data_IF_949827197931
#
_entry.id   IF_949827197931
#
_cell.length_a   1.000
_cell.length_b   1.000
_cell.length_c   1.000
_cell.angle_alpha   90.00
_cell.angle_beta   90.00
_cell.angle_gamma   90.00
#
_symmetry.space_group_name_H-M   'P 1'
#
loop_
_entity.id
_entity.type
_entity.pdbx_description
1 polymer ?
#
# COMPACT_ATOMS: atom_id res chain seq x y z
N UNK A 1 9.16 11.55 44.74
CA UNK A 1 7.71 11.70 43.92
C UNK A 1 7.78 11.39 42.55
N UNK A 2 7.57 10.25 41.88
CA UNK A 2 7.11 9.41 40.73
C UNK A 2 6.22 9.84 39.75
N UNK A 3 6.23 10.87 39.24
CA UNK A 3 5.21 11.39 38.37
C UNK A 3 4.55 10.23 37.77
N UNK A 4 3.49 9.98 38.02
CA UNK A 4 2.57 8.69 37.38
C UNK A 4 2.65 9.22 35.60
N UNK A 5 2.93 8.29 34.79
CA UNK A 5 2.48 8.95 33.60
C UNK A 5 1.27 9.14 33.12
N UNK A 6 1.29 10.34 32.72
CA UNK A 6 -0.03 11.22 32.46
C UNK A 6 -0.58 10.44 31.08
N UNK A 7 -1.53 9.84 30.93
CA UNK A 7 -2.30 9.25 29.54
C UNK A 7 -2.38 10.80 28.30
N UNK A 8 -1.67 10.52 27.52
CA UNK A 8 -1.68 12.18 26.62
C UNK A 8 -3.38 11.50 26.10
N UNK A 9 -3.77 12.88 25.64
CA UNK A 9 -5.35 12.66 24.93
C UNK A 9 -5.50 11.85 23.74
N UNK A 10 -3.87 11.38 22.68
CA UNK A 10 -4.07 9.95 21.87
C UNK A 10 -3.94 8.96 22.48
N UNK A 11 -3.57 8.96 23.90
CA UNK A 11 -3.46 7.63 24.58
C UNK A 11 -5.35 7.22 24.52
N UNK A 12 -5.90 8.06 25.11
CA UNK A 12 -6.87 7.88 25.34
C UNK A 12 -7.92 7.42 24.16
N UNK A 13 -7.97 8.86 23.11
CA UNK A 13 -8.51 8.55 21.97
C UNK A 13 -8.14 6.73 21.24
N UNK A 14 -7.02 6.79 21.04
CA UNK A 14 -6.46 5.30 20.94
C UNK A 14 -7.30 4.30 21.72
N UNK A 15 -7.11 4.31 22.79
CA UNK A 15 -7.94 3.57 23.59
C UNK A 15 -9.37 2.81 23.67
N UNK A 16 -10.10 4.11 23.17
CA UNK A 16 -11.59 3.81 23.09
C UNK A 16 -11.73 3.31 21.79
N UNK A 17 -11.08 3.32 20.62
CA UNK A 17 -11.26 3.12 19.08
C UNK A 17 -10.63 1.81 19.06
N UNK A 18 -9.63 1.34 19.90
CA UNK A 18 -9.37 -0.33 19.92
C UNK A 18 -10.70 -0.91 20.87
N UNK A 19 -11.46 -0.40 22.22
CA UNK A 19 -12.21 -0.45 22.82
C UNK A 19 -13.24 -1.13 22.02
N UNK A 20 -13.88 0.00 21.24
CA UNK A 20 -15.01 -0.01 20.02
C UNK A 20 -14.70 -1.36 19.07
N UNK A 21 -13.01 -1.18 18.49
CA UNK A 21 -12.93 -2.40 17.44
C UNK A 21 -12.85 -3.51 18.02
N UNK A 22 -12.49 -3.81 19.27
CA UNK A 22 -12.67 -5.19 19.99
C UNK A 22 -14.27 -5.75 20.36
N UNK A 23 -15.64 -4.57 20.66
CA UNK A 23 -16.32 -5.02 20.48
C UNK A 23 -17.05 -5.27 19.28
N UNK A 24 -16.92 -4.41 18.58
CA UNK A 24 -17.09 -4.76 16.88
C UNK A 24 -16.54 -5.83 16.39
N UNK A 25 -15.85 -6.63 16.45
CA UNK A 25 -14.99 -7.78 16.26
C UNK A 25 -15.97 -8.82 16.93
N UNK A 26 -16.29 -8.57 18.33
CA UNK A 26 -17.15 -9.83 18.55
C UNK A 26 -18.27 -9.84 18.31
N UNK A 27 -19.38 -8.95 17.99
CA UNK A 27 -20.64 -8.70 17.36
C UNK A 27 -20.35 -9.20 15.95
N UNK A 28 -19.45 -8.78 15.33
CA UNK A 28 -19.13 -9.69 13.82
C UNK A 28 -19.06 -11.38 14.37
N UNK A 29 -18.42 -11.88 15.09
CA UNK A 29 -17.90 -13.18 15.59
C UNK A 29 -18.95 -13.72 15.91
N UNK A 30 -20.27 -13.02 16.58
CA UNK A 30 -21.86 -13.55 17.21
C UNK A 30 -22.60 -13.55 16.26
N UNK A 31 -22.68 -12.82 15.52
CA UNK A 31 -23.82 -12.89 14.42
C UNK A 31 -23.25 -13.35 12.77
N UNK A 32 -22.37 -13.26 12.90
CA UNK A 32 -21.77 -13.69 11.03
C UNK A 32 -22.38 -14.66 10.55
N UNK A 33 -23.04 -14.86 9.42
CA UNK A 33 -23.64 -16.23 9.23
C UNK A 33 -22.89 -17.29 8.80
N UNK A 34 -21.50 -16.82 8.37
CA UNK A 34 -20.27 -17.47 7.58
C UNK A 34 -19.05 -18.28 8.28
N UNK A 35 -18.85 -19.39 8.69
CA UNK A 35 -17.69 -19.35 9.73
C UNK A 35 -16.25 -19.08 9.03
N UNK A 36 -15.72 -18.16 8.09
CA UNK A 36 -15.01 -16.99 7.65
C UNK A 36 -15.05 -16.01 8.25
N UNK A 37 -16.06 -15.15 8.21
CA UNK A 37 -16.93 -13.62 8.97
C UNK A 37 -16.23 -14.33 10.30
N UNK A 38 -16.82 -15.49 10.91
CA UNK A 38 -16.94 -15.63 12.24
C UNK A 38 -15.18 -14.93 12.74
N UNK A 39 -14.37 -16.30 12.26
CA UNK A 39 -12.80 -15.94 12.20
C UNK A 39 -12.41 -14.66 11.85
N UNK A 40 -12.97 -14.13 10.94
CA UNK A 40 -12.27 -12.52 10.79
C UNK A 40 -12.69 -11.32 11.98
N UNK A 41 -13.86 -11.92 12.94
CA UNK A 41 -14.70 -10.82 13.61
C UNK A 41 -13.98 -11.73 15.21
N UNK A 42 -13.12 -12.72 14.87
CA UNK A 42 -11.95 -13.05 16.39
C UNK A 42 -10.46 -12.25 16.23
N UNK A 43 -10.61 -12.85 15.04
CA UNK A 43 -8.94 -12.01 14.40
C UNK A 43 -9.09 -10.67 14.70
N UNK A 44 -10.07 -9.73 14.04
CA UNK A 44 -10.29 -8.36 14.61
C UNK A 44 -10.10 -7.78 16.19
N UNK A 45 -10.86 -8.86 17.21
CA UNK A 45 -10.98 -8.93 18.07
C UNK A 45 -9.82 -8.82 19.14
N UNK A 46 -8.77 -9.93 18.37
CA UNK A 46 -7.64 -10.46 19.36
C UNK A 46 -6.82 -9.56 18.72
N UNK A 47 -6.73 -8.69 17.77
CA UNK A 47 -5.50 -7.81 17.31
C UNK A 47 -5.96 -6.23 18.11
N UNK A 48 -7.44 -5.89 18.49
CA UNK A 48 -7.76 -4.49 19.13
C UNK A 48 -7.73 -4.89 20.78
N UNK A 49 -7.75 -6.13 21.39
CA UNK A 49 -7.64 -6.70 22.78
C UNK A 49 -5.43 -6.32 22.71
N UNK A 50 -4.74 -7.09 22.06
CA UNK A 50 -3.62 -7.00 21.64
C UNK A 50 -3.15 -5.15 22.14
N UNK A 51 -3.30 -4.44 21.22
CA UNK A 51 -3.42 -3.25 20.65
C UNK A 51 -3.64 -2.68 22.29
N UNK A 52 -5.11 -2.33 23.32
CA UNK A 52 -5.42 -2.31 24.11
C UNK A 52 -4.08 -2.49 25.50
N UNK A 53 -4.02 -4.26 25.37
CA UNK A 53 -2.86 -4.50 26.48
C UNK A 53 -1.44 -3.59 26.20
N UNK A 54 -0.97 -3.61 25.38
CA UNK A 54 0.08 -2.82 24.51
C UNK A 54 0.16 -1.25 24.91
N UNK A 55 -1.07 -0.66 24.51
CA UNK A 55 -0.89 0.50 25.25
C UNK A 55 -1.18 0.87 26.55
N UNK A 56 -1.84 0.18 27.29
CA UNK A 56 -1.79 -0.19 28.67
C UNK A 56 -0.76 -0.14 29.51
N UNK A 57 0.52 -1.34 29.24
CA UNK A 57 1.81 -1.51 29.10
C UNK A 57 2.65 -0.22 29.14
N UNK A 58 2.28 0.74 27.61
CA UNK A 58 3.10 1.46 27.51
C UNK A 58 2.56 2.53 28.97
N UNK A 59 1.87 2.77 28.60
CA UNK A 59 1.51 4.05 30.18
C UNK A 59 1.37 3.73 31.36
N UNK A 60 1.98 2.45 31.72
CA UNK A 60 2.04 1.96 33.20
C UNK A 60 3.51 1.69 33.27
N UNK A 61 4.19 1.25 32.00
CA UNK A 61 5.35 0.42 32.20
C UNK A 61 6.40 1.76 32.11
N UNK A 62 6.35 3.14 31.65
CA UNK A 62 7.59 3.41 31.40
C UNK A 62 7.11 5.33 31.75
N UNK A 63 8.58 5.96 32.55
CA UNK A 63 8.92 7.29 32.33
C UNK A 63 9.02 7.88 30.96
N UNK A 64 7.83 8.63 30.64
CA UNK A 64 7.88 9.11 29.17
C UNK A 64 9.31 9.83 28.83
N UNK A 65 10.00 9.81 28.44
CA UNK A 65 11.23 10.60 27.99
C UNK A 65 10.97 11.51 26.57
N UNK A 66 11.07 12.67 26.49
CA UNK A 66 10.23 13.16 25.06
C UNK A 66 10.85 12.48 24.18
N UNK A 67 10.64 11.78 23.00
CA UNK A 67 11.31 11.24 22.17
C UNK A 67 12.25 12.56 21.02
N UNK A 68 13.20 12.35 21.44
CA UNK A 68 14.39 12.36 20.72
C UNK A 68 15.03 12.24 18.90
N UNK A 69 14.72 12.61 18.50
CA UNK A 69 15.39 12.15 16.93
C UNK A 69 14.19 11.83 16.05
N UNK A 70 14.52 10.84 14.60
CA UNK A 70 13.61 10.44 13.83
C UNK A 70 12.77 9.19 14.64
N UNK A 71 11.52 8.90 14.37
CA UNK A 71 10.70 7.34 14.54
C UNK A 71 10.99 6.18 13.77
N UNK A 72 12.66 5.97 13.78
CA UNK A 72 13.14 4.48 13.14
C UNK A 72 12.51 3.21 13.73
N UNK A 73 11.62 2.98 14.63
CA UNK A 73 11.38 1.82 15.39
C UNK A 73 10.00 1.65 14.62
N UNK A 74 9.15 2.28 13.97
CA UNK A 74 8.00 1.61 12.73
C UNK A 74 8.24 1.64 11.78
N UNK A 75 9.93 2.12 10.79
CA UNK A 75 10.53 1.85 9.68
C UNK A 75 10.70 0.64 9.76
N UNK A 76 11.58 0.10 10.85
CA UNK A 76 12.06 -0.93 10.99
C UNK A 76 11.39 -1.83 10.91
N UNK A 77 10.14 -2.22 11.95
CA UNK A 77 8.85 -2.86 11.82
C UNK A 77 8.57 -3.21 10.56
N UNK A 78 8.35 -2.40 9.56
CA UNK A 78 7.76 -2.26 8.22
C UNK A 78 8.89 -3.11 7.11
N UNK A 79 10.35 -2.96 7.20
CA UNK A 79 11.19 -3.31 6.92
C UNK A 79 11.10 -4.85 7.17
N UNK A 80 11.19 -4.80 8.00
CA UNK A 80 11.13 -6.67 8.45
C UNK A 80 10.26 -7.24 7.79
N UNK A 81 8.32 -6.45 8.08
CA UNK A 81 7.45 -7.27 7.56
C UNK A 81 7.59 -7.04 6.09
N UNK A 82 7.81 -6.12 5.21
CA UNK A 82 8.75 -6.58 3.89
C UNK A 82 9.14 -7.50 3.54
N UNK A 83 10.34 -7.85 4.42
CA UNK A 83 10.81 -8.98 3.43
C UNK A 83 10.36 -10.20 4.00
N UNK A 84 9.42 -10.56 5.23
CA UNK A 84 8.65 -11.73 5.42
C UNK A 84 7.18 -11.68 4.34
N UNK A 85 6.36 -10.78 4.10
CA UNK A 85 5.81 -10.92 3.14
C UNK A 85 6.24 -11.25 1.91
N UNK A 86 7.27 -10.34 1.24
CA UNK A 86 7.85 -10.90 0.28
C UNK A 86 8.24 -11.94 -0.54
N UNK A 87 9.12 -12.93 0.87
CA UNK A 87 9.37 -14.30 0.92
C UNK A 87 7.75 -15.10 0.67
N UNK A 88 6.78 -14.94 1.28
CA UNK A 88 6.03 -15.49 1.37
C UNK A 88 4.74 -15.25 0.42
N UNK A 89 4.76 -13.84 -0.26
CA UNK A 89 4.34 -14.00 -1.61
C UNK A 89 4.56 -14.49 -2.38
N UNK A 90 6.32 -14.42 -2.73
CA UNK A 90 6.92 -15.07 -4.02
C UNK A 90 6.95 -16.56 -3.30
N UNK A 91 6.63 -17.04 -2.50
CA UNK A 91 6.11 -18.80 -2.27
C UNK A 91 5.19 -19.14 -2.77
N UNK A 92 4.25 -18.31 -2.54
CA UNK A 92 3.03 -18.28 -3.11
C UNK A 92 2.55 -18.50 -4.69
N UNK A 93 3.76 -17.51 -5.17
CA UNK A 93 3.76 -17.07 -6.40
C UNK A 93 4.34 -18.42 -6.98
N UNK A 94 5.46 -19.03 -6.47
CA UNK A 94 6.09 -20.58 -7.23
C UNK A 94 5.05 -21.42 -6.86
N UNK A 95 3.96 -21.69 -5.64
CA UNK A 95 3.32 -22.99 -5.46
C UNK A 95 2.15 -22.70 -7.04
N UNK A 96 1.45 -21.15 -7.39
CA UNK A 96 0.59 -21.19 -8.17
C UNK A 96 0.94 -22.01 -9.73
N UNK A 97 2.22 -21.27 -9.94
CA UNK A 97 3.17 -21.41 -11.32
C UNK A 97 3.16 -23.40 -11.31
N UNK A 98 3.49 -23.80 -10.31
CA UNK A 98 3.78 -25.41 -10.01
C UNK A 98 2.55 -25.97 -10.12
N UNK A 99 0.98 -25.33 -9.57
CA UNK A 99 -0.11 -25.51 -9.99
C UNK A 99 -0.35 -25.69 -11.33
N UNK A 100 0.13 -24.76 -12.35
CA UNK A 100 -0.74 -24.62 -13.72
C UNK A 100 0.56 -25.71 -14.13
N UNK A 101 1.47 -25.96 -14.11
CA UNK A 101 2.78 -26.91 -14.91
C UNK A 101 1.98 -28.28 -14.40
N UNK A 102 1.76 -28.67 -13.19
CA UNK A 102 0.86 -29.84 -12.26
C UNK A 102 -0.32 -29.70 -11.10
N UNK A 103 -1.52 -29.97 -12.19
CA UNK A 103 -2.71 -29.69 -11.73
C UNK A 103 -2.90 -30.43 -10.29
N UNK A 104 -2.57 -31.67 -10.43
CA UNK A 104 -2.24 -32.20 -8.54
C UNK A 104 -2.15 -31.43 -7.78
N UNK A 105 -0.88 -30.59 -7.68
CA UNK A 105 -0.29 -30.00 -6.69
C UNK A 105 -1.52 -28.58 -5.93
N UNK A 106 -2.64 -29.13 -6.39
CA UNK A 106 -4.16 -28.19 -6.04
C UNK A 106 -4.18 -28.69 -4.73
N UNK A 107 -4.27 -30.20 -4.94
CA UNK A 107 -4.56 -31.49 -3.98
C UNK A 107 -6.69 -31.27 -3.47
N UNK A 108 -7.03 -31.28 -4.18
CA UNK A 108 -8.27 -31.09 -4.35
C UNK A 108 -9.51 -30.67 -3.03
N UNK A 109 -8.61 -29.63 -2.33
CA UNK A 109 -8.76 -28.69 -1.03
C UNK A 109 -9.57 -27.37 -1.75
N UNK A 110 -10.24 -26.95 -1.72
CA UNK A 110 -10.83 -25.39 -1.57
C UNK A 110 -9.45 -24.57 -1.46
N UNK A 111 -8.75 -24.60 0.03
CA UNK A 111 -8.24 -23.10 0.28
C UNK A 111 -6.81 -23.33 -0.45
N UNK A 112 -6.31 -24.38 -0.81
CA UNK A 112 -5.14 -25.01 -1.99
C UNK A 112 -5.47 -24.53 -3.42
N UNK A 113 -6.75 -24.32 -3.56
CA UNK A 113 -6.87 -24.34 -5.22
C UNK A 113 -6.23 -23.31 -6.23
N UNK A 114 -5.48 -23.30 -6.99
CA UNK A 114 -5.28 -22.19 -7.67
C UNK A 114 -6.52 -20.65 -7.82
N UNK A 115 -7.58 -21.31 -8.02
CA UNK A 115 -8.33 -20.29 -8.05
C UNK A 115 -8.36 -19.07 -6.83
N UNK A 116 -8.30 -19.99 -5.46
CA UNK A 116 -8.15 -19.08 -4.16
C UNK A 116 -6.62 -18.54 -3.60
N UNK A 117 -5.92 -19.30 -4.32
CA UNK A 117 -4.00 -18.57 -4.21
C UNK A 117 -3.73 -17.87 -5.23
N UNK A 118 -4.52 -17.72 -6.20
CA UNK A 118 -4.11 -16.09 -7.28
C UNK A 118 -4.36 -15.57 -6.56
N UNK A 119 -5.32 -15.09 -6.03
CA UNK A 119 -5.57 -13.15 -5.22
C UNK A 119 -4.54 -13.27 -3.93
N UNK A 120 -4.44 -14.50 -3.02
CA UNK A 120 -3.86 -14.62 -2.13
C UNK A 120 -2.23 -14.03 -2.53
N UNK A 121 -1.89 -14.20 -4.03
CA UNK A 121 -0.17 -13.92 -4.29
C UNK A 121 -0.62 -12.79 -4.86
N UNK A 122 -1.34 -12.52 -5.50
CA UNK A 122 -1.29 -11.16 -6.06
C UNK A 122 -1.39 -9.78 -5.10
N UNK A 123 -2.38 -10.05 -4.00
CA UNK A 123 -2.04 -9.23 -3.08
C UNK A 123 -0.88 -9.24 -1.75
N UNK A 124 -0.56 -10.64 -1.65
CA UNK A 124 0.45 -10.65 -0.81
C UNK A 124 1.62 -9.86 -1.71
N UNK A 125 2.42 -10.06 -2.85
CA UNK A 125 3.05 -9.66 -3.22
C UNK A 125 2.99 -7.84 -3.76
N UNK A 126 1.70 -7.17 -4.09
CA UNK A 126 1.38 -5.83 -4.10
C UNK A 126 1.28 -5.09 -2.75
N UNK A 127 0.11 -5.64 -2.12
CA UNK A 127 0.27 -4.89 -0.47
C UNK A 127 0.43 -5.26 0.03
N UNK A 128 0.65 -6.54 0.99
CA UNK A 128 1.29 -6.80 1.57
C UNK A 128 3.22 -6.91 1.55
N UNK A 129 3.78 -7.18 0.59
CA UNK A 129 4.94 -6.91 -0.03
C UNK A 129 4.97 -5.61 -0.16
N UNK A 130 4.88 -5.14 -1.77
CA UNK A 130 4.44 -3.65 -1.71
C UNK A 130 4.43 -2.18 -0.63
N UNK A 131 3.29 -3.06 -0.48
CA UNK A 131 2.59 -1.91 0.46
C UNK A 131 3.19 -2.11 2.02
N UNK A 132 3.81 -2.92 2.68
CA UNK A 132 5.16 -2.56 3.48
C UNK A 132 6.51 -1.72 2.88
N UNK A 133 6.60 -1.99 1.82
CA UNK A 133 7.78 -0.92 1.37
C UNK A 133 7.70 0.66 1.99
N UNK A 134 6.29 0.74 0.64
CA UNK A 134 6.01 1.89 0.45
C UNK A 134 5.78 2.83 1.86
N UNK A 135 4.80 2.37 2.84
CA UNK A 135 4.78 2.39 3.89
C UNK A 135 5.98 3.04 4.96
N UNK A 136 7.11 1.78 4.73
CA UNK A 136 7.98 2.25 5.62
C UNK A 136 9.50 3.05 4.90
N UNK A 137 8.99 2.91 3.79
CA UNK A 137 10.04 3.97 2.54
C UNK A 137 9.57 5.31 2.87
N UNK A 138 8.28 5.59 2.86
CA UNK A 138 7.43 7.04 2.94
C UNK A 138 7.84 7.32 4.27
N UNK A 139 7.89 6.48 5.60
CA UNK A 139 8.11 7.41 6.79
C UNK A 139 9.45 7.37 6.84
N UNK A 140 10.16 6.68 6.24
CA UNK A 140 12.22 7.11 6.24
C UNK A 140 12.08 8.42 5.53
N UNK A 141 11.79 8.38 4.44
CA UNK A 141 11.98 9.31 3.62
C UNK A 141 11.35 11.26 3.99
N UNK A 142 9.85 11.01 3.74
CA UNK A 142 9.64 12.50 4.81
C UNK A 142 10.09 12.92 5.67
N UNK A 143 10.39 11.72 6.64
CA UNK A 143 11.55 12.72 8.03
C UNK A 143 12.29 13.48 7.77
N UNK A 144 13.10 12.83 6.85
CA UNK A 144 14.46 13.32 6.36
C UNK A 144 14.74 14.59 5.66
N UNK A 145 13.74 14.08 4.51
CA UNK A 145 13.93 15.49 3.54
C UNK A 145 12.98 16.78 4.27
N UNK A 146 11.86 16.45 4.85
CA UNK A 146 11.46 17.71 5.57
C UNK A 146 12.06 17.89 6.97
N UNK A 147 13.02 17.23 7.49
CA UNK A 147 13.91 17.58 8.64
C UNK A 147 13.20 17.60 9.94
N UNK A 148 12.05 16.54 9.87
CA UNK A 148 11.38 16.85 11.18
C UNK A 148 10.82 15.32 11.64
N UNK A 149 10.37 14.87 12.80
CA UNK A 149 10.03 13.62 12.98
C UNK A 149 8.91 13.30 12.16
N UNK A 150 8.22 11.90 12.35
CA UNK A 150 6.82 11.59 12.10
C UNK A 150 5.88 12.77 12.57
N UNK A 151 4.44 12.80 12.52
CA UNK A 151 3.16 13.47 13.36
C UNK A 151 3.01 12.55 13.79
N UNK A 152 3.15 12.72 15.43
CA UNK A 152 2.09 11.62 16.49
C UNK A 152 3.21 10.29 16.53
N UNK A 153 3.30 9.45 18.08
CA UNK A 153 4.28 8.55 18.19
C UNK A 153 3.55 7.29 17.76
N UNK A 154 1.69 7.71 18.67
CA UNK A 154 1.04 6.36 18.79
C UNK A 154 0.31 5.77 16.81
N UNK A 155 0.35 6.84 16.19
CA UNK A 155 -0.32 7.34 14.63
C UNK A 155 0.28 5.94 13.86
N UNK A 156 1.90 6.41 13.56
CA UNK A 156 2.48 5.70 12.97
C UNK A 156 2.45 4.00 13.42
N UNK A 157 2.62 3.35 14.29
CA UNK A 157 2.41 2.70 14.94
C UNK A 157 0.98 1.46 14.99
N UNK A 158 -0.41 2.78 14.51
CA UNK A 158 -2.04 2.26 14.09
C UNK A 158 -1.42 1.80 12.66
N UNK A 159 -1.29 2.50 11.89
CA UNK A 159 -0.84 2.13 10.53
C UNK A 159 -0.04 1.02 10.39
N UNK A 160 0.83 1.10 10.73
CA UNK A 160 1.94 -0.56 10.46
C UNK A 160 0.82 -1.65 11.24
N UNK A 161 0.29 -1.53 12.03
CA UNK A 161 -0.25 -2.95 12.83
C UNK A 161 -1.50 -3.26 12.51
N UNK A 162 -2.21 -1.61 11.60
CA UNK A 162 -3.69 -1.81 10.82
C UNK A 162 -3.53 -2.49 9.79
N UNK A 163 -2.70 -1.91 9.31
CA UNK A 163 -2.27 -2.89 7.41
C UNK A 163 -2.00 -4.11 7.82
N UNK A 164 -1.04 -4.32 9.12
CA UNK A 164 -0.95 -6.19 8.83
C UNK A 164 -2.28 -6.24 9.64
N UNK A 165 -3.26 -5.98 9.68
CA UNK A 165 -4.36 -6.53 10.45
C UNK A 165 -5.15 -6.71 8.72
N UNK A 166 -4.98 -5.70 7.89
CA UNK A 166 -6.12 -5.70 6.73
C UNK A 166 -5.31 -6.85 5.94
N UNK A 167 -3.95 -6.64 5.93
CA UNK A 167 -2.97 -8.23 5.10
C UNK A 167 -3.98 -9.77 5.57
N UNK A 168 -3.50 -9.35 6.63
CA UNK A 168 -4.04 -10.90 7.70
C UNK A 168 -5.98 -11.22 7.36
N UNK A 169 -6.65 -10.33 7.27
CA UNK A 169 -7.81 -10.68 6.68
C UNK A 169 -8.51 -10.91 5.54
N UNK A 170 -7.69 -10.26 4.73
CA UNK A 170 -7.62 -10.15 3.45
C UNK A 170 -6.56 -11.51 2.90
N UNK A 171 -5.91 -12.31 3.23
CA UNK A 171 -5.26 -13.39 3.05
C UNK A 171 -5.76 -14.47 3.41
N UNK A 172 -6.55 -14.74 4.66
CA UNK A 172 -7.31 -15.63 4.84
C UNK A 172 -8.81 -15.67 4.35
N UNK A 173 -9.55 -14.51 4.06
CA UNK A 173 -10.36 -14.11 3.46
C UNK A 173 -10.38 -15.14 2.28
N UNK A 174 -9.23 -14.66 1.23
CA UNK A 174 -9.56 -15.29 -0.08
C UNK A 174 -9.55 -17.05 -0.29
N UNK A 175 -8.54 -18.01 0.75
CA UNK A 175 -8.12 -18.91 1.47
C UNK A 175 -9.84 -19.17 1.69
N UNK A 176 -10.20 -18.58 2.38
CA UNK A 176 -11.70 -18.89 2.76
C UNK A 176 -12.85 -18.78 1.83
N UNK A 177 -12.30 -18.40 0.48
CA UNK A 177 -13.41 -17.73 -0.51
C UNK A 177 -14.22 -16.50 -0.15
N UNK A 178 -13.92 -15.74 0.54
CA UNK A 178 -14.36 -14.37 1.24
C UNK A 178 -13.76 -13.59 -0.20
N UNK A 179 -14.55 -12.85 -0.71
CA UNK A 179 -14.12 -12.04 -2.20
C UNK A 179 -15.19 -11.41 -3.13
N UNK A 180 -14.41 -10.07 -3.52
CA UNK A 180 -15.66 -9.39 -4.48
C UNK A 180 -15.21 -9.98 -5.77
N UNK A 181 -14.06 -10.56 -5.92
CA UNK A 181 -14.24 -10.97 -7.13
C UNK A 181 -13.78 -9.75 -8.41
N UNK A 182 -12.94 -8.91 -7.69
CA UNK A 182 -12.21 -7.60 -8.66
C UNK A 182 -11.20 -7.71 -8.31
N UNK A 183 -10.28 -7.66 -9.33
CA UNK A 183 -8.65 -8.00 -9.62
C UNK A 183 -8.20 -6.62 -8.46
N UNK A 184 -7.11 -6.85 -7.58
CA UNK A 184 -6.36 -6.29 -6.59
C UNK A 184 -7.64 -5.81 -6.27
N UNK A 185 -9.16 -5.82 -5.68
CA UNK A 185 -9.91 -5.35 -4.74
C UNK A 185 -10.22 -6.55 -4.13
N UNK A 186 -10.05 -7.90 -4.13
CA UNK A 186 -10.19 -8.98 -3.88
C UNK A 186 -11.33 -8.86 -2.62
N UNK A 187 -10.72 -8.07 -1.37
CA UNK A 187 -11.43 -8.30 -0.04
C UNK A 187 -12.47 -7.64 0.06
N UNK A 188 -13.64 -8.33 1.07
CA UNK A 188 -15.03 -7.50 1.05
C UNK A 188 -15.21 -6.45 1.96
N UNK A 189 -16.55 -5.99 2.00
CA UNK A 189 -16.96 -4.48 2.62
C UNK A 189 -16.02 -4.32 3.67
N UNK A 190 -16.00 -4.99 4.82
CA UNK A 190 -15.32 -4.43 6.17
C UNK A 190 -13.96 -4.34 5.92
N UNK A 191 -13.40 -5.71 5.64
CA UNK A 191 -12.08 -5.32 5.33
C UNK A 191 -11.76 -3.69 4.49
N UNK A 192 -12.51 -3.35 3.47
CA UNK A 192 -12.48 -2.44 2.81
C UNK A 192 -12.25 -0.64 3.62
N UNK A 193 -13.41 -0.80 4.84
CA UNK A 193 -13.70 -0.26 5.44
C UNK A 193 -12.60 -0.07 6.68
N UNK A 194 -11.77 -0.95 7.16
CA UNK A 194 -10.43 -1.20 7.61
C UNK A 194 -9.72 -0.53 7.25
N UNK A 195 -9.24 -1.16 5.89
CA UNK A 195 -8.38 -0.14 5.19
C UNK A 195 -8.36 1.05 5.30
N UNK A 196 -9.74 1.60 4.81
CA UNK A 196 -9.54 2.88 4.35
C UNK A 196 -9.55 3.73 5.56
N UNK A 197 -9.62 3.38 7.14
CA UNK A 197 -9.67 4.41 8.02
C UNK A 197 -8.09 4.32 8.21
N UNK A 198 -7.22 3.11 8.16
CA UNK A 198 -6.04 2.99 8.27
C UNK A 198 -5.19 4.21 7.39
N UNK A 199 -5.70 4.21 5.56
CA UNK A 199 -5.30 4.88 4.87
C UNK A 199 -5.40 6.17 4.96
N UNK A 200 -6.60 6.59 5.74
CA UNK A 200 -6.74 8.24 6.33
C UNK A 200 -5.70 8.41 7.15
N UNK A 201 -5.36 7.66 8.38
CA UNK A 201 -4.30 8.12 9.17
C UNK A 201 -2.87 7.76 8.32
N UNK A 202 -2.82 7.29 8.09
CA UNK A 202 -1.64 7.27 6.92
C UNK A 202 -1.14 8.87 6.35
N UNK A 203 -2.51 9.03 5.39
CA UNK A 203 -2.63 10.21 5.01
C UNK A 203 -2.51 11.56 5.70
N UNK A 204 -2.82 11.61 7.30
CA UNK A 204 -2.90 12.50 7.84
C UNK A 204 -1.80 12.77 8.53
N UNK A 205 -0.87 11.44 8.86
CA UNK A 205 0.77 11.66 9.33
C UNK A 205 1.24 12.16 8.11
N UNK A 206 0.76 11.63 7.27
CA UNK A 206 2.11 12.13 5.61
C UNK A 206 2.18 13.58 5.72
N UNK A 207 0.72 14.32 5.87
CA UNK A 207 0.44 15.74 5.72
C UNK A 207 0.86 15.79 6.89
N UNK A 208 0.57 16.06 7.93
CA UNK A 208 0.80 16.78 9.05
C UNK A 208 2.63 16.95 9.31
N UNK A 209 3.49 15.53 8.90
CA UNK A 209 4.90 15.68 8.30
C UNK A 209 5.14 16.61 7.86
N UNK A 210 4.56 16.57 6.62
CA UNK A 210 4.90 17.73 5.50
C UNK A 210 4.27 19.24 6.01
N UNK A 211 3.30 19.22 6.52
CA UNK A 211 3.43 20.39 7.66
C UNK A 211 3.97 21.15 8.43
N UNK A 212 4.52 20.27 8.95
CA UNK A 212 5.99 20.75 10.10
C UNK A 212 6.80 20.65 9.19
N UNK A 213 7.74 20.41 8.24
CA UNK A 213 9.05 20.21 7.62
C UNK A 213 9.68 22.05 7.81
N UNK A 214 11.17 21.62 7.91
CA UNK A 214 11.71 22.89 8.53
C UNK A 214 12.05 23.77 7.21
N UNK A 215 12.36 22.74 5.83
CA UNK A 215 12.57 23.25 4.61
C UNK A 215 11.85 23.42 3.67
N UNK A 216 11.50 25.14 3.00
CA UNK A 216 10.59 25.43 2.67
C UNK A 216 9.89 24.63 1.36
N UNK A 217 10.93 24.57 0.47
CA UNK A 217 10.48 23.54 -0.55
C UNK A 217 10.09 22.04 -0.20
N UNK A 218 9.34 21.38 -0.77
CA UNK A 218 9.17 20.21 -0.77
C UNK A 218 9.78 18.93 -1.63
N UNK A 219 10.72 17.82 -0.98
CA UNK A 219 11.57 17.12 -2.12
C UNK A 219 10.53 16.12 -3.00
N UNK A 220 11.29 16.26 -4.62
CA UNK A 220 9.89 15.88 -5.45
C UNK A 220 9.83 14.03 -5.23
N UNK A 221 10.55 13.56 -4.34
CA UNK A 221 9.77 12.25 -3.96
C UNK A 221 8.86 12.21 -2.67
N UNK A 222 8.47 13.71 -2.09
CA UNK A 222 7.80 13.87 -1.56
C UNK A 222 6.15 13.61 -2.45
N UNK A 223 6.61 14.32 -3.47
CA UNK A 223 4.99 14.74 -4.26
C UNK A 223 4.62 13.61 -4.98
N UNK A 224 5.87 12.61 -5.24
CA UNK A 224 5.40 11.18 -5.84
C UNK A 224 4.54 10.32 -4.45
N UNK A 225 4.54 10.33 -3.22
CA UNK A 225 4.31 9.59 -2.54
C UNK A 225 3.29 10.42 -2.03
N UNK A 226 2.85 11.48 -2.40
CA UNK A 226 1.54 12.69 -1.42
C UNK A 226 0.35 11.68 -2.52
N UNK A 227 1.13 12.02 -3.83
CA UNK A 227 0.18 11.73 -4.92
C UNK A 227 -0.35 10.21 -4.89
N UNK A 228 0.71 9.14 -4.65
CA UNK A 228 0.43 7.49 -4.40
C UNK A 228 -0.82 7.82 -3.52
N UNK A 229 -0.33 8.11 -2.32
CA UNK A 229 -1.46 8.28 -0.94
C UNK A 229 -2.50 8.88 -1.61
N UNK A 230 -2.47 9.45 -1.63
CA UNK A 230 -3.93 10.27 -2.19
C UNK A 230 -5.01 9.61 -3.25
N UNK A 231 -4.67 9.27 -4.55
CA UNK A 231 -4.57 8.77 -5.53
C UNK A 231 -5.53 7.50 -5.17
N UNK A 232 -4.76 6.43 -4.33
CA UNK A 232 -4.81 5.37 -3.60
C UNK A 232 -6.22 4.88 -3.13
N UNK A 233 -5.82 6.39 -1.97
CA UNK A 233 -7.27 6.81 -1.47
C UNK A 233 -8.37 6.54 -2.35
N UNK A 234 -8.72 7.33 -2.75
CA UNK A 234 -9.63 7.85 -3.99
C UNK A 234 -10.26 6.69 -4.50
N UNK A 235 -9.40 6.24 -5.78
CA UNK A 235 -9.10 4.68 -6.39
C UNK A 235 -10.28 3.43 -5.37
N UNK A 236 -9.30 3.57 -4.27
CA UNK A 236 -10.27 2.51 -3.29
C UNK A 236 -11.43 2.75 -2.82
N UNK A 237 -11.98 3.98 -2.62
CA UNK A 237 -12.93 4.26 -2.46
C UNK A 237 -14.19 4.37 -3.09
N UNK A 238 -13.67 4.46 -4.50
CA UNK A 238 -14.94 3.99 -5.78
C UNK A 238 -14.97 2.91 -6.33
N UNK A 239 -13.82 2.32 -6.19
CA UNK A 239 -13.82 1.34 -6.84
C UNK A 239 -14.63 0.00 -6.27
N UNK A 240 -14.51 0.23 -4.84
CA UNK A 240 -14.95 -0.60 -3.66
C UNK A 240 -16.52 -0.37 -3.20
N UNK A 241 -17.11 0.77 -4.07
CA UNK A 241 -18.74 1.23 -3.32
C UNK A 241 -19.26 -0.12 -4.06
N UNK A 242 -19.65 -0.75 -2.65
CA UNK A 242 -20.39 -2.17 -2.85
C UNK A 242 -22.02 -1.99 -1.71
N UNK A 243 -22.79 -2.65 -1.85
CA UNK A 243 -23.95 -2.79 -0.80
C UNK A 243 -23.87 -4.29 -0.51
N UNK A 244 -23.53 -4.03 1.14
CA UNK A 244 -23.64 -5.24 1.80
C UNK A 244 -25.20 -6.24 1.25
N UNK A 245 -25.05 -7.51 1.74
CA UNK A 245 -26.04 -7.99 1.51
C UNK A 245 -26.60 -8.18 2.98
N UNK A 246 -26.10 -8.20 3.79
CA UNK A 246 -25.86 -7.78 5.56
C UNK A 246 -24.99 -7.42 6.08
N UNK A 247 -25.18 -6.43 7.33
CA UNK A 247 -24.16 -6.17 8.48
C UNK A 247 -23.49 -6.82 8.92
N UNK A 248 -23.63 -8.06 9.19
CA UNK A 248 -22.43 -9.23 9.86
C UNK A 248 -21.98 -10.42 9.17
N UNK A 249 -22.79 -10.40 7.52
CA UNK A 249 -21.96 -11.26 6.73
C UNK A 249 -21.05 -10.49 5.83
N UNK A 250 -20.42 -11.22 5.13
CA UNK A 250 -18.87 -10.81 4.31
C UNK A 250 -19.73 -10.94 2.55
N UNK A 251 -20.50 -11.12 2.40
CA UNK A 251 -20.76 -10.89 0.71
C UNK A 251 -21.36 -9.47 1.09
N UNK A 252 -20.96 -9.04 -0.45
CA UNK A 252 -21.46 -7.44 -0.77
C UNK A 252 -21.78 -7.84 -2.60
N UNK A 253 -22.54 -6.82 -2.84
CA UNK A 253 -22.65 -7.05 -4.72
C UNK A 253 -22.13 -5.44 -4.88
N UNK A 254 -20.92 -5.23 -6.01
CA UNK A 254 -20.56 -3.97 -6.74
C UNK A 254 -21.34 -2.72 -7.13
N UNK A 255 -21.75 -1.57 -6.93
CA UNK A 255 -22.61 -0.83 -7.46
C UNK A 255 -23.03 -0.77 -8.23
N UNK A 256 -21.43 -0.60 -9.16
CA UNK A 256 -21.23 -0.65 -10.53
C UNK A 256 -21.80 -1.74 -11.21
N UNK A 257 -22.55 -2.27 -12.57
CA UNK A 257 -22.37 -3.39 -13.46
C UNK A 257 -22.07 -3.28 -14.98
N UNK A 258 -21.83 -4.24 -15.78
CA UNK A 258 -21.54 -4.51 -16.88
C UNK A 258 -20.09 -3.55 -17.56
N UNK A 259 -20.13 -2.53 -18.74
CA UNK A 259 -19.39 -1.90 -19.12
C UNK A 259 -18.98 -1.04 -17.71
N UNK A 260 -19.96 -0.49 -17.25
CA UNK A 260 -19.20 0.49 -16.26
C UNK A 260 -18.69 0.00 -15.08
N UNK A 261 -18.83 -0.91 -15.13
CA UNK A 261 -17.95 -1.68 -13.42
C UNK A 261 -16.33 -2.54 -14.27
N UNK A 262 -16.40 -3.01 -15.53
CA UNK A 262 -15.21 -2.95 -16.29
C UNK A 262 -14.75 -1.91 -16.39
N UNK A 263 -15.42 -0.43 -16.75
CA UNK A 263 -14.24 0.56 -16.72
C UNK A 263 -14.00 1.34 -15.47
N UNK A 264 -14.78 1.10 -14.01
CA UNK A 264 -14.46 1.75 -13.07
C UNK A 264 -13.31 0.46 -12.34
N UNK A 265 -13.24 -0.84 -12.50
CA UNK A 265 -12.69 -1.39 -12.11
C UNK A 265 -11.22 -1.51 -12.92
N UNK A 266 -11.00 -1.26 -14.24
CA UNK A 266 -9.64 -1.23 -14.89
C UNK A 266 -8.99 -0.05 -14.42
N UNK A 267 -10.00 1.20 -14.57
CA UNK A 267 -9.39 2.87 -14.03
C UNK A 267 -8.48 2.44 -12.33
N UNK A 268 -9.66 1.69 -11.58
CA UNK A 268 -8.48 1.18 -10.06
C UNK A 268 -7.60 0.71 -10.48
N UNK A 269 -7.72 -0.72 -11.19
CA UNK A 269 -6.34 -2.11 -11.32
C UNK A 269 -5.52 -1.40 -12.01
N UNK A 270 -5.02 -0.44 -13.22
CA UNK A 270 -4.48 0.54 -13.65
C UNK A 270 -3.69 1.25 -13.23
N UNK A 271 -4.57 2.20 -12.03
CA UNK A 271 -4.29 3.40 -11.57
C UNK A 271 -3.51 2.62 -9.75
N UNK A 272 -3.68 1.24 -9.34
CA UNK A 272 -3.23 0.96 -8.37
C UNK A 272 -2.18 0.34 -8.72
N UNK A 273 -1.42 0.01 -10.28
CA UNK A 273 -0.04 -0.43 -10.86
C UNK A 273 0.64 1.30 -11.06
N UNK A 274 -0.34 2.39 -11.58
CA UNK A 274 0.20 3.37 -11.68
C UNK A 274 1.15 4.56 -10.45
N UNK A 275 -0.13 4.24 -9.38
CA UNK A 275 -0.01 5.20 -8.25
C UNK A 275 0.99 4.75 -6.97
N UNK A 276 0.59 2.52 -6.97
CA UNK A 276 1.21 2.12 -5.76
C UNK A 276 2.22 1.99 -6.25
N UNK A 277 2.51 1.09 -7.67
CA UNK A 277 3.65 0.62 -8.43
C UNK A 277 5.01 1.32 -9.11
N UNK A 278 4.19 2.29 -9.45
CA UNK A 278 4.86 3.25 -9.99
C UNK A 278 5.36 4.40 -9.03
N UNK A 279 4.32 5.49 -9.26
CA UNK A 279 4.46 6.96 -8.80
C UNK A 279 5.01 6.36 -7.00
N UNK A 280 4.64 5.46 -6.33
CA UNK A 280 4.95 5.09 -4.80
C UNK A 280 6.51 4.65 -5.24
N UNK A 281 6.79 3.57 -5.89
CA UNK A 281 8.34 3.47 -6.55
C UNK A 281 9.25 4.35 -6.73
N UNK A 282 8.71 5.43 -7.75
CA UNK A 282 9.36 6.46 -8.45
C UNK A 282 10.15 7.36 -7.23
N UNK A 283 9.16 7.06 -5.98
CA UNK A 283 9.74 8.05 -5.04
C UNK A 283 10.63 7.63 -4.18
N UNK A 284 10.67 6.05 -3.96
CA UNK A 284 12.04 5.44 -3.52
C UNK A 284 13.38 5.76 -4.78
N UNK A 285 12.56 5.32 -5.84
CA UNK A 285 14.28 6.11 -6.65
C UNK A 285 14.59 7.29 -6.22
N UNK A 286 13.63 8.45 -6.51
CA UNK A 286 14.04 10.13 -6.54
C UNK A 286 14.88 10.12 -4.83
N UNK A 287 14.76 9.33 -3.67
CA UNK A 287 15.32 9.23 -2.92
C UNK A 287 16.23 8.58 -2.62
N UNK A 288 16.66 7.13 -3.05
CA UNK A 288 17.65 6.11 -2.40
C UNK A 288 18.44 6.11 -3.34
N UNK A 289 18.11 6.47 -4.92
CA UNK A 289 19.21 6.45 -6.19
C UNK A 289 20.09 7.73 -5.82
N UNK A 290 20.14 8.88 -5.50
CA UNK A 290 20.83 9.57 -5.22
C UNK A 290 21.34 9.91 -3.99
N UNK A 291 21.05 9.69 -3.12
CA UNK A 291 21.58 9.10 -1.83
C UNK A 291 22.54 8.43 -1.98
N UNK A 292 22.07 7.08 -2.29
CA UNK A 292 23.41 6.16 -2.02
C UNK A 292 24.24 6.38 -3.55
N UNK A 293 24.25 6.99 -4.73
CA UNK A 293 25.01 7.56 -5.66
C UNK A 293 25.96 9.12 -5.09
N UNK A 294 25.72 9.52 -4.00
CA UNK A 294 25.93 10.59 -3.66
C UNK A 294 26.22 11.77 -5.12
N UNK A 295 25.03 11.79 -5.67
CA UNK A 295 25.45 12.66 -6.68
C UNK A 295 23.77 13.57 -6.65
N UNK A 296 23.57 14.48 -7.02
CA UNK A 296 22.45 15.38 -7.12
C UNK A 296 21.62 15.16 -8.14
N UNK A 297 20.48 15.33 -8.13
CA UNK A 297 19.30 14.34 -9.39
C UNK A 297 19.73 15.16 -10.42
N UNK A 298 19.92 14.41 -11.48
CA UNK A 298 19.97 14.88 -12.99
C UNK A 298 19.52 16.16 -13.31
N UNK A 299 18.21 16.53 -13.42
CA UNK A 299 17.50 17.51 -14.12
C UNK A 299 16.33 17.49 -13.10
N UNK A 300 16.25 18.75 -12.65
CA UNK A 300 15.13 19.32 -11.53
C UNK A 300 13.55 19.64 -12.58
N UNK A 301 13.98 20.31 -14.20
CA UNK A 301 12.97 20.50 -14.47
C UNK A 301 12.53 19.15 -14.80
N UNK A 302 13.08 18.38 -15.61
CA UNK A 302 12.14 16.84 -15.71
C UNK A 302 11.80 16.40 -14.85
N UNK A 303 12.02 16.44 -14.01
CA UNK A 303 11.07 15.88 -12.15
C UNK A 303 9.81 16.84 -12.42
N UNK A 304 9.42 17.86 -12.41
CA UNK A 304 8.69 18.30 -12.61
C UNK A 304 7.70 18.26 -13.76
N UNK A 305 7.73 17.95 -15.41
CA UNK A 305 7.20 17.72 -16.56
C UNK A 305 6.86 16.22 -16.19
N UNK A 306 7.85 15.57 -15.87
CA UNK A 306 7.20 13.92 -15.28
C UNK A 306 6.68 13.99 -14.52
N UNK A 307 6.82 14.92 -13.35
CA UNK A 307 5.49 14.13 -12.38
C UNK A 307 3.92 15.20 -12.42
N UNK A 308 3.73 15.98 -13.35
CA UNK A 308 2.94 16.14 -13.57
C UNK A 308 2.26 15.76 -14.79
N UNK A 309 2.80 15.45 -16.22
CA UNK A 309 2.44 15.11 -17.04
C UNK A 309 1.85 12.92 -16.52
N UNK A 310 2.69 12.47 -15.63
CA UNK A 310 2.51 11.35 -15.58
C UNK A 310 1.60 10.99 -14.48
N UNK A 311 1.31 11.64 -13.14
CA UNK A 311 0.14 11.62 -12.50
C UNK A 311 -1.20 12.34 -13.29
N UNK A 312 -0.98 13.30 -14.11
CA UNK A 312 -2.19 13.11 -15.19
C UNK A 312 -2.66 12.17 -16.16
N UNK A 313 -1.57 11.56 -16.85
CA UNK A 313 -1.96 10.48 -18.02
C UNK A 313 -2.16 9.48 -17.50
N UNK A 314 -1.47 9.08 -16.56
CA UNK A 314 -1.76 7.67 -16.07
C UNK A 314 -3.45 7.50 -15.71
N UNK A 315 -3.95 8.48 -15.03
CA UNK A 315 -5.63 8.07 -14.43
C UNK A 315 -6.48 7.59 -15.53
N UNK A 316 -5.97 8.20 -16.88
CA UNK A 316 -6.82 7.59 -18.48
C UNK A 316 -6.77 6.16 -18.92
N UNK A 317 -5.00 5.89 -18.37
CA UNK A 317 -4.63 4.78 -19.18
C UNK A 317 -5.51 3.74 -18.92
N UNK A 318 -6.55 3.33 -18.03
CA UNK A 318 -7.59 2.08 -17.48
C UNK A 318 -8.03 1.41 -18.67
N UNK A 319 -8.72 2.10 -19.92
CA UNK A 319 -9.00 1.43 -20.89
C UNK A 319 -8.33 0.29 -21.56
N UNK A 320 -7.18 0.85 -21.74
CA UNK A 320 -5.80 -0.46 -22.23
C UNK A 320 -6.32 -1.72 -22.11
N UNK A 321 -6.81 -2.23 -20.57
CA UNK A 321 -7.52 -3.14 -20.59
C UNK A 321 -8.67 -4.12 -21.10
N UNK A 322 -9.51 -3.04 -21.80
CA UNK A 322 -10.81 -3.22 -21.88
C UNK A 322 -10.92 -3.17 -23.84
N UNK A 323 -9.63 -3.22 -24.34
CA UNK A 323 -9.98 -3.44 -26.06
C UNK A 323 -10.42 -4.66 -26.37
N UNK A 324 -11.45 -4.33 -27.53
CA UNK A 324 -11.93 -5.53 -28.38
C UNK A 324 -13.09 -6.08 -26.90
N UNK A 325 -13.79 -5.64 -26.32
CA UNK A 325 -14.80 -5.45 -25.19
C UNK A 325 -15.83 -5.07 -25.40
N UNK A 326 -16.99 -5.26 -24.68
CA UNK A 326 -18.55 -4.85 -24.94
C UNK A 326 -17.99 -3.08 -24.57
N UNK A 327 -16.96 -2.43 -24.24
CA UNK A 327 -16.35 -1.37 -23.75
C UNK A 327 -16.85 -0.32 -25.12
N UNK A 328 -17.44 0.56 -25.05
CA UNK A 328 -17.45 1.74 -26.09
C UNK A 328 -16.20 2.28 -27.01
N UNK A 329 -16.01 2.14 -28.23
CA UNK A 329 -14.57 2.39 -29.15
C UNK A 329 -14.00 3.57 -28.26
N UNK A 330 -14.48 4.57 -28.22
CA UNK A 330 -14.29 6.16 -27.81
C UNK A 330 -13.26 6.15 -26.43
N UNK A 331 -13.56 5.59 -25.31
CA UNK A 331 -12.99 4.79 -24.66
C UNK A 331 -12.14 4.23 -24.25
N UNK A 332 -12.39 3.04 -25.30
CA UNK A 332 -11.02 2.20 -25.51
C UNK A 332 -9.87 3.24 -26.74
N UNK A 333 -10.00 3.98 -27.72
CA UNK A 333 -9.48 4.92 -28.35
C UNK A 333 -8.71 6.16 -27.34
N UNK A 334 -9.78 6.65 -26.49
CA UNK A 334 -8.72 7.41 -25.57
C UNK A 334 -7.76 6.97 -24.43
N UNK A 335 -8.20 5.59 -23.76
CA UNK A 335 -6.86 4.63 -23.20
C UNK A 335 -5.57 4.19 -23.90
N UNK A 336 -6.07 3.78 -25.09
CA UNK A 336 -5.07 3.53 -26.32
C UNK A 336 -3.99 5.11 -26.33
N UNK A 337 -4.71 6.19 -26.60
CA UNK A 337 -3.79 7.07 -26.93
C UNK A 337 -3.46 7.74 -25.57
N UNK A 338 -4.17 7.86 -24.51
CA UNK A 338 -3.69 8.23 -23.14
C UNK A 338 -2.20 7.53 -22.59
N UNK A 339 -2.37 6.10 -23.33
CA UNK A 339 -1.38 5.16 -22.52
C UNK A 339 -0.04 5.26 -23.71
N UNK A 340 0.14 5.27 -25.02
CA UNK A 340 1.03 5.83 -25.59
C UNK A 340 1.72 7.07 -25.24
N UNK A 341 0.76 8.33 -24.93
CA UNK A 341 1.52 9.45 -24.52
C UNK A 341 2.29 9.21 -23.21
N UNK A 342 1.97 8.16 -22.40
CA UNK A 342 2.09 7.84 -20.70
C UNK A 342 3.48 7.45 -21.03
N UNK A 343 4.36 7.01 -22.19
CA UNK A 343 5.26 6.43 -22.23
C UNK A 343 6.86 7.32 -22.51
N UNK A 344 6.43 8.63 -22.62
CA UNK A 344 7.13 10.02 -22.84
C UNK A 344 7.40 10.25 -21.15
N UNK A 345 6.56 10.32 -19.96
CA UNK A 345 6.81 11.10 -18.75
C UNK A 345 7.37 9.64 -17.99
N UNK A 346 6.25 8.16 -18.14
CA UNK A 346 7.62 7.02 -17.87
C UNK A 346 9.15 7.14 -17.71
N UNK A 347 9.47 6.93 -18.98
CA UNK A 347 10.83 7.32 -19.07
C UNK A 347 11.86 8.35 -19.06
N UNK A 348 10.96 9.70 -18.47
CA UNK A 348 11.43 10.78 -17.72
C UNK A 348 12.12 10.26 -16.06
N UNK A 349 11.29 9.20 -15.75
CA UNK A 349 11.72 8.75 -14.51
C UNK A 349 12.98 8.00 -14.76
N UNK A 350 12.80 7.38 -15.53
CA UNK A 350 14.01 6.13 -15.79
C UNK A 350 15.27 7.37 -16.07
N UNK A 351 14.82 8.08 -17.35
CA UNK A 351 16.25 9.26 -17.69
C UNK A 351 16.43 9.53 -16.08
N UNK A 352 15.89 10.40 -15.70
CA UNK A 352 16.42 11.07 -14.48
C UNK A 352 17.04 10.00 -13.09
N UNK A 353 16.46 8.77 -13.02
CA UNK A 353 17.34 8.22 -11.84
C UNK A 353 18.40 7.64 -12.79
N UNK A 354 19.05 7.07 -13.65
CA UNK A 354 20.02 6.75 -14.82
C UNK A 354 20.91 7.86 -15.18
N UNK A 355 20.45 8.98 -15.21
CA UNK A 355 21.48 10.23 -15.66
C UNK A 355 21.75 10.38 -14.43
N UNK A 356 21.22 10.47 -12.96
CA UNK A 356 22.12 10.90 -11.52
C UNK A 356 23.34 10.06 -11.39
N UNK A 357 23.81 8.92 -11.76
CA UNK A 357 24.75 8.20 -11.86
C UNK A 357 25.61 8.78 -12.71
N UNK A 358 25.19 9.59 -13.65
CA UNK A 358 26.40 10.23 -14.48
C UNK A 358 27.58 10.46 -13.61
N UNK A 359 28.81 9.98 -13.91
CA UNK A 359 29.99 10.26 -13.43
C UNK A 359 30.34 9.19 -12.27
N UNK A 360 29.84 8.43 -11.43
CA UNK A 360 29.31 7.19 -10.37
C UNK A 360 29.02 6.41 -10.96
N UNK A 361 29.00 5.62 -12.71
CA UNK A 361 28.92 4.06 -13.28
C UNK A 361 29.96 3.26 -12.24
N UNK A 362 31.41 3.46 -12.02
CA UNK A 362 32.09 2.94 -11.51
C UNK A 362 31.38 2.51 -9.99
N UNK A 363 30.34 2.82 -9.21
CA UNK A 363 29.80 2.34 -8.02
C UNK A 363 29.23 0.82 -8.28
N UNK A 364 28.56 0.78 -9.51
CA UNK A 364 28.09 -0.74 -10.18
C UNK A 364 29.12 -1.97 -10.32
N UNK A 365 30.04 -1.38 -10.01
CA UNK A 365 30.89 -2.58 -9.47
C UNK A 365 31.44 -3.06 -7.84
N UNK A 366 31.00 -1.68 -7.51
CA UNK A 366 31.51 -2.17 -6.07
C UNK A 366 30.40 -1.75 -4.95
N UNK A 367 28.96 -1.56 -5.30
CA UNK A 367 28.11 -1.01 -4.74
C UNK A 367 26.78 -2.20 -4.78
N UNK A 368 26.57 -3.52 -4.44
CA UNK A 368 25.38 -4.30 -5.18
C UNK A 368 23.82 -3.65 -4.95
N UNK A 369 23.96 -2.40 -4.21
CA UNK A 369 22.76 -1.92 -3.57
C UNK A 369 22.45 -0.89 -5.10
N UNK A 370 23.36 -0.38 -5.54
CA UNK A 370 23.64 0.66 -6.72
C UNK A 370 22.98 -0.30 -8.24
N UNK A 371 23.35 -1.27 -7.62
CA UNK A 371 23.32 -2.39 -8.98
C UNK A 371 21.83 -2.38 -8.83
N UNK A 372 21.57 -3.46 -8.13
CA UNK A 372 20.31 -3.31 -7.80
C UNK A 372 19.24 -2.12 -8.44
N UNK A 373 19.34 -0.90 -7.62
CA UNK A 373 18.77 0.23 -7.80
C UNK A 373 18.56 0.56 -9.64
N UNK A 374 19.80 0.33 -9.89
CA UNK A 374 19.97 0.82 -11.60
C UNK A 374 19.88 -0.33 -12.50
N UNK A 375 19.46 -1.77 -12.22
CA UNK A 375 18.76 -2.33 -12.86
C UNK A 375 17.50 -2.67 -12.53
N UNK A 376 16.55 -2.28 -11.63
CA UNK A 376 15.20 -1.71 -11.06
C UNK A 376 14.86 -0.85 -12.08
N UNK A 377 15.47 0.54 -12.10
CA UNK A 377 15.37 1.42 -12.87
C UNK A 377 14.89 1.09 -14.51
N UNK A 378 16.16 0.10 -15.11
CA UNK A 378 16.36 -0.07 -16.51
C UNK A 378 15.02 -1.60 -16.58
N UNK A 379 14.78 -2.06 -15.60
CA UNK A 379 13.73 -2.91 -15.91
C UNK A 379 11.75 -2.18 -15.97
N UNK A 380 12.11 -1.28 -15.23
CA UNK A 380 11.05 -0.09 -15.28
C UNK A 380 10.56 0.14 -16.21
N UNK A 381 12.33 1.46 -17.27
CA UNK A 381 12.02 1.94 -18.38
C UNK A 381 11.24 0.86 -19.07
N UNK A 382 11.86 -0.69 -19.42
CA UNK A 382 11.63 -1.82 -20.26
C UNK A 382 10.17 -2.01 -20.68
N UNK A 383 9.38 -1.54 -19.23
CA UNK A 383 8.10 -1.92 -18.61
C UNK A 383 7.00 -1.03 -19.00
N UNK A 384 7.56 0.24 -19.13
CA UNK A 384 6.46 1.15 -19.19
C UNK A 384 7.24 2.06 -20.52
#
# INVERSE_FOLDING_TARGET
MTERPQSTFGDLGLGACLAVGFIIGILFAARAPEPGVVFHGWVFSAGCLAGLVALIRRNFGATQTAPHGYNEAVVKAGVIASMFWGVAGFVVGLVIALQLAFPALNFDLPWTSFGRLRPLHTSAVIFAFGGNVLIATSFYVVQRTCRTRLAGDLAPWFVFWGYQMFILLAGTGYLLGITQSKEYAEPEWYVDLWLTIVWVVYLLIFLCTLAKRREPHIYVANWFYLAFIVTIAMLHVINNLAIPVSLTGGKSYILFSGVQDALTQWWYGHNAVGFFLTAGFLALMYYFVPKRAERPIYSYRLSIVHFWALIFLYIWAGPHHLHYTALPDWAQTLGMTFSVMLWIPSWGGMINGLMTLSGAWDKLRTDPVMRMLVVSVAFYGMST
#
